data_IF_744973938724
#
_entry.id   IF_744973938724
#
_cell.length_a   1.000
_cell.length_b   1.000
_cell.length_c   1.000
_cell.angle_alpha   90.00
_cell.angle_beta   90.00
_cell.angle_gamma   90.00
#
_symmetry.space_group_name_H-M   'P 1'
#
loop_
_entity.id
_entity.type
_entity.pdbx_description
1 polymer ?
#
# COMPACT_ATOMS: atom_id res chain seq x y z
N UNK A 1 -25.96 -23.76 -25.57
CA UNK A 1 -24.74 -23.04 -24.92
C UNK A 1 -25.24 -21.86 -24.53
N UNK A 2 -25.35 -21.82 -23.06
CA UNK A 2 -25.47 -20.23 -22.24
C UNK A 2 -24.40 -19.17 -22.40
N UNK A 3 -24.22 -18.27 -23.40
CA UNK A 3 -23.27 -17.30 -22.78
C UNK A 3 -23.43 -16.81 -21.64
N UNK A 4 -22.02 -16.74 -21.02
CA UNK A 4 -21.88 -16.23 -19.88
C UNK A 4 -22.13 -14.76 -19.80
N UNK A 5 -22.51 -14.67 -18.73
CA UNK A 5 -23.40 -13.05 -17.93
C UNK A 5 -22.29 -12.35 -17.77
N UNK A 6 -22.24 -10.84 -18.23
CA UNK A 6 -21.26 -9.80 -18.51
C UNK A 6 -20.67 -9.68 -16.64
N UNK A 7 -21.09 -10.34 -15.61
CA UNK A 7 -20.88 -10.17 -14.72
C UNK A 7 -19.83 -11.63 -14.44
N UNK A 8 -20.21 -12.60 -15.27
CA UNK A 8 -18.76 -13.92 -15.27
C UNK A 8 -18.02 -13.50 -16.30
N UNK A 9 -18.02 -12.76 -17.17
CA UNK A 9 -16.76 -12.48 -18.00
C UNK A 9 -16.18 -11.43 -17.09
N UNK A 10 -16.40 -10.76 -16.67
CA UNK A 10 -15.53 -9.66 -15.38
C UNK A 10 -14.85 -10.25 -14.74
N UNK A 11 -15.17 -11.49 -13.80
CA UNK A 11 -14.94 -12.12 -12.96
C UNK A 11 -13.81 -13.07 -13.53
N UNK A 12 -13.93 -13.27 -14.95
CA UNK A 12 -13.61 -14.22 -15.66
C UNK A 12 -11.79 -13.39 -15.75
N UNK A 13 -12.12 -12.34 -16.16
CA UNK A 13 -10.97 -11.35 -16.88
C UNK A 13 -10.12 -10.76 -15.64
N UNK A 14 -10.92 -10.66 -14.51
CA UNK A 14 -10.15 -10.57 -13.11
C UNK A 14 -9.22 -11.48 -12.80
N UNK A 15 -9.96 -12.71 -13.11
CA UNK A 15 -8.62 -14.06 -13.15
C UNK A 15 -8.24 -14.02 -13.89
N UNK A 16 -7.96 -13.91 -14.84
CA UNK A 16 -6.73 -13.96 -15.76
C UNK A 16 -6.02 -13.23 -16.13
N UNK A 17 -6.13 -11.50 -15.24
CA UNK A 17 -5.70 -10.78 -15.33
C UNK A 17 -4.33 -10.35 -14.16
N UNK A 18 -3.04 -10.35 -14.62
CA UNK A 18 -2.26 -10.26 -12.98
C UNK A 18 -2.18 -9.12 -12.60
N UNK A 19 -2.17 -9.33 -11.33
CA UNK A 19 -2.41 -7.64 -10.48
C UNK A 19 -1.26 -6.77 -11.31
N UNK A 20 -0.18 -6.77 -11.63
CA UNK A 20 0.64 -5.54 -12.54
C UNK A 20 -0.16 -5.17 -13.39
N UNK A 21 -0.61 -5.64 -14.15
CA UNK A 21 -2.15 -5.36 -15.36
C UNK A 21 -2.79 -4.65 -14.61
N UNK A 22 -3.63 -5.32 -13.43
CA UNK A 22 -5.05 -4.46 -13.22
C UNK A 22 -4.62 -3.11 -12.40
N UNK A 23 -3.37 -3.03 -11.58
CA UNK A 23 -2.31 -1.85 -11.17
C UNK A 23 -2.13 -1.14 -12.19
N UNK A 24 -1.83 -0.78 -13.27
CA UNK A 24 -1.61 -0.32 -14.58
C UNK A 24 -2.73 -0.21 -14.99
N UNK A 25 -4.07 -0.57 -15.51
CA UNK A 25 -4.94 -0.53 -16.01
C UNK A 25 -5.72 0.64 -15.11
N UNK A 26 -5.95 0.52 -13.90
CA UNK A 26 -6.22 1.29 -12.69
C UNK A 26 -5.50 2.64 -12.20
N UNK A 27 -4.22 2.98 -13.18
CA UNK A 27 -3.55 3.99 -13.05
C UNK A 27 -2.88 4.56 -11.53
N UNK A 28 -2.52 3.52 -11.58
CA UNK A 28 -1.71 2.90 -10.16
C UNK A 28 -0.32 3.09 -9.93
N UNK A 29 0.01 2.59 -11.39
CA UNK A 29 1.48 2.50 -11.53
C UNK A 29 2.02 3.62 -12.41
N UNK A 30 3.27 4.64 -11.86
CA UNK A 30 3.34 6.22 -12.51
C UNK A 30 4.63 5.89 -13.02
N UNK A 31 5.41 5.23 -12.48
CA UNK A 31 6.96 4.85 -13.22
C UNK A 31 7.27 4.01 -12.43
N UNK A 32 8.08 2.75 -13.16
CA UNK A 32 9.34 1.67 -12.53
C UNK A 32 10.58 1.84 -12.67
N UNK A 33 11.24 0.87 -12.34
CA UNK A 33 13.09 0.79 -12.41
C UNK A 33 13.03 -0.45 -13.80
N UNK A 34 11.95 -1.15 -13.40
CA UNK A 34 12.49 -1.84 -14.74
C UNK A 34 10.85 -2.98 -15.03
N UNK A 35 10.39 -2.00 -16.23
CA UNK A 35 9.14 -2.93 -16.10
C UNK A 35 8.57 -4.46 -16.20
N UNK A 36 9.58 -4.64 -16.95
CA UNK A 36 9.40 -6.68 -17.78
C UNK A 36 9.41 -7.46 -16.29
N UNK A 37 10.86 -6.75 -15.45
CA UNK A 37 10.85 -7.29 -14.21
C UNK A 37 9.81 -7.81 -13.21
N UNK A 38 9.57 -6.02 -12.84
CA UNK A 38 8.37 -6.14 -11.79
C UNK A 38 7.13 -6.92 -12.35
N UNK A 39 6.86 -6.63 -13.79
CA UNK A 39 5.70 -7.29 -14.27
C UNK A 39 5.41 -8.82 -14.11
N UNK A 40 6.68 -9.71 -14.28
CA UNK A 40 7.11 -10.86 -14.08
C UNK A 40 6.79 -11.52 -12.85
N UNK A 41 7.49 -10.52 -11.66
CA UNK A 41 7.59 -10.87 -10.60
C UNK A 41 6.26 -11.06 -9.81
N UNK A 42 5.48 -9.75 -10.15
CA UNK A 42 3.71 -9.68 -10.07
C UNK A 42 2.99 -10.51 -10.45
N UNK A 43 3.06 -10.95 -11.62
CA UNK A 43 2.08 -11.99 -12.03
C UNK A 43 2.21 -13.69 -11.84
N UNK A 44 3.64 -13.74 -12.31
CA UNK A 44 3.88 -15.04 -11.72
C UNK A 44 4.77 -15.09 -10.50
N UNK A 45 4.99 -14.23 -9.94
CA UNK A 45 5.58 -14.64 -8.66
C UNK A 45 5.18 -14.51 -7.20
N UNK A 46 5.31 -14.67 -5.94
CA UNK A 46 5.16 -14.00 -4.79
C UNK A 46 6.13 -12.96 -4.27
N UNK A 47 5.86 -12.05 -3.92
CA UNK A 47 6.66 -11.41 -3.08
C UNK A 47 6.37 -10.51 -1.84
N UNK A 48 7.74 -10.47 -1.07
CA UNK A 48 7.10 -9.16 0.33
C UNK A 48 7.42 -7.59 -0.46
N UNK A 49 6.46 -6.49 -0.14
CA UNK A 49 6.77 -5.43 -0.73
C UNK A 49 6.31 -4.23 0.58
N UNK A 50 7.43 -3.28 0.87
CA UNK A 50 6.75 -1.92 1.73
C UNK A 50 6.53 -0.59 0.73
N UNK A 51 5.50 -0.10 1.51
CA UNK A 51 5.34 1.28 1.07
C UNK A 51 5.29 2.00 2.86
N UNK A 52 6.32 2.92 2.77
CA UNK A 52 6.73 3.82 3.76
C UNK A 52 5.22 5.24 3.89
N UNK A 53 5.10 5.32 5.17
CA UNK A 53 3.95 6.23 5.48
C UNK A 53 4.47 7.11 6.97
N UNK A 54 4.30 8.34 6.84
CA UNK A 54 4.93 9.47 7.54
C UNK A 54 3.49 9.57 8.44
N UNK A 55 3.85 8.98 9.93
CA UNK A 55 3.06 9.49 10.56
C UNK A 55 2.65 10.71 11.45
N UNK A 56 2.51 11.73 10.76
CA UNK A 56 2.35 13.34 10.64
C UNK A 56 0.99 13.73 11.00
N UNK A 57 -0.22 12.70 11.68
CA UNK A 57 -0.97 12.74 12.14
C UNK A 57 -1.76 11.91 12.30
N UNK A 58 -3.41 12.21 13.48
CA UNK A 58 -3.57 10.88 13.89
C UNK A 58 -4.84 10.19 12.61
N UNK A 59 -4.56 10.55 11.85
CA UNK A 59 -5.73 10.00 10.60
C UNK A 59 -4.64 10.23 8.94
N UNK A 60 -5.51 8.81 8.37
CA UNK A 60 -5.17 9.44 7.07
C UNK A 60 -5.83 10.22 6.02
N UNK A 61 -5.20 10.80 5.16
CA UNK A 61 -5.33 10.97 3.84
C UNK A 61 -6.05 10.20 2.94
N UNK A 62 -6.61 11.01 1.56
CA UNK A 62 -6.53 10.40 0.39
C UNK A 62 -5.40 10.02 -0.06
N UNK A 63 -4.05 10.36 -0.01
CA UNK A 63 -3.16 10.21 -0.92
C UNK A 63 -2.12 8.79 -0.09
N UNK A 64 -2.55 8.70 1.21
CA UNK A 64 -2.28 7.08 1.97
C UNK A 64 -3.59 6.36 1.17
N UNK A 65 -4.62 6.89 1.02
CA UNK A 65 -5.91 5.77 0.68
C UNK A 65 -5.38 4.69 -0.40
N UNK A 66 -4.63 5.94 -1.54
CA UNK A 66 -4.11 5.33 -2.84
C UNK A 66 -2.96 4.46 -2.57
N UNK A 67 -2.17 4.56 -1.91
CA UNK A 67 -1.66 3.73 -1.54
C UNK A 67 -1.90 2.49 -0.64
N UNK A 68 -2.80 2.12 0.13
CA UNK A 68 -3.32 1.21 0.49
C UNK A 68 -4.65 0.55 0.07
N UNK A 69 -4.60 1.22 -1.45
CA UNK A 69 -5.52 0.71 -2.10
C UNK A 69 -4.40 -0.64 -2.99
N UNK A 70 -3.13 -0.39 -3.14
CA UNK A 70 -2.30 -0.70 -4.02
C UNK A 70 -1.82 -2.44 -3.08
N UNK A 71 -1.68 -1.47 -1.85
CA UNK A 71 -1.36 -2.86 -0.64
C UNK A 71 -2.30 -4.24 -0.53
N UNK A 72 -4.05 -3.66 -0.63
CA UNK A 72 -5.06 -4.37 -0.48
C UNK A 72 -5.16 -5.22 -1.90
N UNK A 73 -4.77 -4.91 -3.29
CA UNK A 73 -4.62 -5.34 -4.72
C UNK A 73 -3.55 -6.36 -4.48
N UNK A 74 -2.42 -6.08 -4.17
CA UNK A 74 -1.21 -7.09 -3.99
C UNK A 74 -1.55 -8.11 -3.20
N UNK A 75 -1.96 -7.50 -1.76
CA UNK A 75 -1.85 -8.86 -0.99
C UNK A 75 -3.13 -9.76 -1.31
N UNK A 76 -4.38 -9.67 -2.05
CA UNK A 76 -5.77 -10.12 -2.60
C UNK A 76 -4.48 -11.24 -4.07
N UNK A 77 -3.87 -10.52 -4.72
CA UNK A 77 -2.90 -11.33 -5.08
C UNK A 77 -2.06 -12.40 -4.60
N UNK A 78 -1.84 -12.44 -3.05
CA UNK A 78 -0.89 -13.51 -2.35
C UNK A 78 0.81 -12.77 -2.10
N UNK A 79 0.83 -11.21 -2.47
CA UNK A 79 1.72 -10.59 -2.00
C UNK A 79 1.43 -10.51 -0.59
N UNK A 80 3.37 -9.87 -0.05
CA UNK A 80 2.79 -9.85 1.67
C UNK A 80 3.59 -8.55 1.66
N UNK A 81 2.26 -7.40 2.30
CA UNK A 81 2.52 -6.10 2.18
C UNK A 81 3.14 -5.39 3.43
N UNK A 82 3.84 -4.73 3.57
CA UNK A 82 4.88 -4.03 4.59
C UNK A 82 4.93 -2.88 5.26
N UNK A 83 3.62 -2.41 5.75
CA UNK A 83 3.36 -1.31 6.52
C UNK A 83 4.86 -0.43 6.87
N UNK A 84 5.58 0.41 6.56
CA UNK A 84 6.89 0.77 6.89
C UNK A 84 6.60 2.50 7.51
N UNK A 85 6.55 2.47 8.93
CA UNK A 85 6.14 4.10 9.33
C UNK A 85 7.44 4.32 9.82
N UNK A 86 7.32 5.86 9.38
CA UNK A 86 8.70 6.31 9.58
C UNK A 86 8.95 7.77 10.89
N UNK A 87 8.62 6.78 11.74
CA UNK A 87 8.93 7.08 13.27
C UNK A 87 10.49 7.56 13.60
N UNK A 88 11.56 7.32 13.16
CA UNK A 88 12.44 8.26 13.33
C UNK A 88 12.55 9.48 12.43
N UNK A 89 12.30 9.41 10.96
CA UNK A 89 12.03 10.86 10.28
C UNK A 89 10.81 11.53 10.86
N UNK A 90 9.94 11.47 11.27
CA UNK A 90 9.06 12.09 11.79
C UNK A 90 9.97 12.76 13.55
N UNK A 91 10.38 12.23 14.01
CA UNK A 91 11.46 12.66 15.32
C UNK A 91 12.44 13.75 14.61
N UNK A 92 12.94 13.70 13.50
CA UNK A 92 14.21 14.41 12.87
C UNK A 92 13.47 15.93 12.06
N UNK A 93 12.13 15.83 11.99
CA UNK A 93 11.93 16.72 10.52
C UNK A 93 12.35 16.73 9.15
N UNK A 94 11.79 16.21 8.31
CA UNK A 94 12.12 16.20 6.92
C UNK A 94 12.64 17.52 6.37
N UNK A 95 14.08 17.42 6.19
CA UNK A 95 14.42 18.70 5.27
C UNK A 95 14.24 19.04 3.89
N UNK A 96 13.18 18.31 3.55
CA UNK A 96 13.09 18.24 1.91
C UNK A 96 11.94 19.50 1.87
N UNK A 97 12.69 20.79 1.87
CA UNK A 97 12.70 21.88 0.88
C UNK A 97 11.21 23.03 1.02
N UNK A 98 10.19 23.11 2.17
CA UNK A 98 9.40 24.02 1.72
C UNK A 98 10.26 24.43 3.77
N UNK A 99 9.97 25.63 3.32
CA UNK A 99 10.59 27.18 5.12
C UNK A 99 9.78 26.80 5.91
N UNK A 100 8.28 25.62 6.30
CA UNK A 100 8.03 25.67 7.69
C UNK A 100 8.86 24.44 8.03
N UNK A 101 9.75 25.05 9.39
CA UNK A 101 9.74 24.17 10.54
C UNK A 101 9.02 23.04 10.96
N UNK A 102 8.54 21.85 10.08
CA UNK A 102 7.81 21.17 11.01
C UNK A 102 8.01 20.74 12.28
N UNK A 103 6.86 21.15 13.03
CA UNK A 103 7.27 20.60 14.85
C UNK A 103 7.96 19.63 14.81
N UNK A 104 9.07 19.03 15.33
CA UNK A 104 9.09 17.86 15.67
C UNK A 104 8.33 17.09 17.09
N UNK A 105 7.76 16.23 16.27
CA UNK A 105 6.86 14.96 17.43
C UNK A 105 8.02 14.42 18.36
N UNK A 106 6.92 14.49 19.29
CA UNK A 106 7.45 13.48 20.34
C UNK A 106 7.19 12.27 20.27
N UNK A 107 7.86 11.02 20.55
CA UNK A 107 7.79 9.63 20.88
C UNK A 107 5.78 8.83 20.80
N UNK A 108 5.49 9.94 21.92
CA UNK A 108 4.22 8.89 22.28
C UNK A 108 3.29 9.51 20.63
N UNK A 109 3.43 11.20 20.68
CA UNK A 109 2.49 11.67 19.36
C UNK A 109 2.81 10.88 17.98
N UNK A 110 3.78 10.08 17.83
CA UNK A 110 4.11 9.39 16.65
C UNK A 110 3.75 7.96 16.90
N UNK A 111 3.60 7.26 18.43
CA UNK A 111 3.22 5.94 18.86
C UNK A 111 1.39 6.39 18.73
N UNK A 112 0.93 7.25 19.15
CA UNK A 112 -0.11 7.70 19.08
C UNK A 112 -0.84 7.52 17.56
N UNK A 113 0.23 8.33 16.70
CA UNK A 113 -0.75 8.57 15.44
C UNK A 113 -0.67 6.67 15.03
N UNK A 114 0.56 6.51 14.86
CA UNK A 114 0.99 5.17 14.25
C UNK A 114 -0.43 4.16 14.56
N UNK A 115 -0.37 3.90 16.21
CA UNK A 115 -2.01 3.68 16.23
C UNK A 115 -2.77 3.85 15.32
N UNK A 116 -3.53 5.08 15.33
CA UNK A 116 -4.51 5.33 14.34
C UNK A 116 -4.28 4.66 13.16
N UNK A 117 -2.99 5.07 12.80
CA UNK A 117 -3.36 4.76 10.87
C UNK A 117 -3.16 3.03 11.18
N UNK A 118 -3.10 2.28 12.00
CA UNK A 118 -2.72 0.75 11.95
C UNK A 118 -4.56 0.54 11.66
N UNK A 119 -5.43 1.12 12.69
CA UNK A 119 -6.57 1.12 12.97
C UNK A 119 -7.31 1.09 11.71
N UNK A 120 -7.28 1.94 11.04
CA UNK A 120 -7.56 2.46 9.53
C UNK A 120 -7.60 1.53 8.71
N UNK A 121 -5.97 1.15 8.29
CA UNK A 121 -5.83 0.28 7.04
C UNK A 121 -5.91 -0.93 7.81
N UNK A 122 -6.27 -1.27 8.63
CA UNK A 122 -6.84 -2.83 9.14
C UNK A 122 -8.09 -3.03 8.66
N UNK A 123 -9.26 -2.34 7.90
CA UNK A 123 -10.32 -2.00 7.08
C UNK A 123 -10.20 -2.69 5.96
N UNK A 124 -8.74 -2.16 5.09
CA UNK A 124 -8.47 -2.57 3.47
C UNK A 124 -7.70 -4.00 3.84
N UNK A 125 -6.87 -3.67 5.02
CA UNK A 125 -5.25 -4.62 4.38
C UNK A 125 -5.83 -5.78 5.58
N UNK A 126 -5.45 -7.05 5.76
CA UNK A 126 -5.42 -8.00 6.55
C UNK A 126 -3.67 -8.26 7.30
N UNK A 127 -3.66 -7.67 8.49
CA UNK A 127 -2.43 -8.44 9.08
C UNK A 127 -2.40 -9.19 10.20
N UNK A 128 -3.37 -9.91 9.77
CA UNK A 128 -3.63 -11.24 10.57
C UNK A 128 -2.62 -12.31 9.89
N UNK A 129 -2.46 -13.27 10.88
CA UNK A 129 -1.51 -14.61 10.41
C UNK A 129 -0.13 -14.34 9.92
N UNK A 130 0.41 -12.76 9.74
CA UNK A 130 1.66 -12.20 9.14
C UNK A 130 0.88 -12.32 7.47
N UNK A 131 -0.18 -11.73 6.90
CA UNK A 131 -0.01 -11.81 5.95
C UNK A 131 -0.48 -10.53 4.92
N UNK A 132 0.24 -9.17 6.29
CA UNK A 132 0.81 -8.36 6.09
C UNK A 132 1.85 -7.73 7.29
N UNK A 133 2.52 -6.80 7.20
CA UNK A 133 3.66 -6.49 8.23
C UNK A 133 3.67 -5.04 8.65
N UNK A 134 3.68 -4.59 9.87
CA UNK A 134 4.16 -3.66 10.53
C UNK A 134 5.37 -3.36 11.08
N UNK A 135 5.95 -2.38 10.12
CA UNK A 135 7.34 -2.05 11.05
C UNK A 135 7.41 -0.28 11.58
N UNK A 136 8.00 -0.16 12.37
CA UNK A 136 7.71 1.24 13.15
C UNK A 136 10.05 1.32 13.06
#
# INVERSE_FOLDING_TARGET
MEEPSERKIIEMEELIMGVYDELKARGLIAQLTNEEKVRDLLNNGKTSFYIGFDPTADSLHVGHFVQIMVMAHMQKAGHTPIALFGGGTGMIGDPSGKTAMRRMMTREEIDHNVRCFQKQMSRLVDFSDGKAIMVN
#
